data_IF_716093393300
#
_entry.id   IF_716093393300
#
_cell.length_a   1.000
_cell.length_b   1.000
_cell.length_c   1.000
_cell.angle_alpha   90.00
_cell.angle_beta   90.00
_cell.angle_gamma   90.00
#
_symmetry.space_group_name_H-M   'P 1'
#
loop_
_entity.id
_entity.type
_entity.pdbx_description
1 polymer ?
#
# COMPACT_ATOMS: atom_id res chain seq x y z
N UNK A 1 -39.44 -8.59 22.60
CA UNK A 1 -38.14 -9.11 22.35
C UNK A 1 -37.16 -8.04 22.72
N UNK A 2 -37.33 -7.98 23.95
CA UNK A 2 -37.02 -6.53 25.14
C UNK A 2 -34.55 -6.55 24.89
N UNK A 3 -34.38 -5.53 24.04
CA UNK A 3 -32.91 -5.47 23.54
C UNK A 3 -32.62 -5.42 24.91
N UNK A 4 -31.63 -5.49 25.49
CA UNK A 4 -30.86 -5.04 27.07
C UNK A 4 -29.83 -4.41 26.42
N UNK A 5 -29.60 -3.07 26.20
CA UNK A 5 -28.28 -1.90 26.28
C UNK A 5 -27.72 -2.96 27.56
N UNK A 6 -26.10 -2.79 26.72
CA UNK A 6 -25.11 -3.10 27.36
C UNK A 6 -24.39 -1.25 27.73
N UNK A 7 -24.37 -0.86 28.72
CA UNK A 7 -24.07 0.63 29.10
C UNK A 7 -22.15 0.69 29.57
N UNK A 8 -21.75 0.84 28.45
CA UNK A 8 -19.97 0.83 29.06
C UNK A 8 -19.94 2.86 29.01
N UNK A 9 -19.31 2.85 30.22
CA UNK A 9 -19.47 4.23 30.73
C UNK A 9 -18.80 4.75 29.69
N UNK A 10 -18.10 5.51 29.19
CA UNK A 10 -17.57 6.77 28.11
C UNK A 10 -17.15 7.53 29.04
N UNK A 11 -16.17 8.14 28.68
CA UNK A 11 -15.15 9.65 29.00
C UNK A 11 -15.93 10.78 28.58
N UNK A 12 -16.89 11.12 28.21
CA UNK A 12 -17.44 12.02 27.65
C UNK A 12 -16.03 13.28 27.99
N UNK A 13 -15.33 13.49 26.51
CA UNK A 13 -14.87 14.18 25.99
C UNK A 13 -15.56 15.26 25.08
N UNK A 14 -16.20 16.63 25.97
CA UNK A 14 -16.88 17.43 25.07
C UNK A 14 -15.71 18.04 24.27
N UNK A 15 -16.60 17.34 22.65
CA UNK A 15 -15.84 17.90 21.31
C UNK A 15 -16.64 19.15 21.19
N UNK A 16 -16.36 20.40 21.35
CA UNK A 16 -17.00 21.21 21.27
C UNK A 16 -16.63 21.55 19.83
N UNK A 17 -17.12 21.43 18.93
CA UNK A 17 -16.96 21.93 17.35
C UNK A 17 -17.20 23.22 16.97
N UNK A 18 -16.94 24.09 17.79
CA UNK A 18 -17.17 25.83 17.27
C UNK A 18 -16.82 25.90 16.02
N UNK A 19 -17.94 25.90 15.37
CA UNK A 19 -18.26 26.44 13.90
C UNK A 19 -18.80 27.84 13.76
N UNK A 20 -17.66 29.01 13.19
CA UNK A 20 -18.44 29.97 13.26
C UNK A 20 -19.28 30.87 12.44
N UNK A 21 -20.11 29.45 12.03
CA UNK A 21 -21.07 30.02 10.97
C UNK A 21 -22.42 28.69 11.14
N UNK A 22 -23.36 29.22 11.99
CA UNK A 22 -24.62 28.78 12.70
C UNK A 22 -25.25 27.86 12.27
N UNK A 23 -24.74 26.51 12.33
CA UNK A 23 -25.03 25.36 11.76
C UNK A 23 -24.28 24.12 12.84
N UNK A 24 -22.82 24.50 14.06
CA UNK A 24 -22.81 23.78 14.98
C UNK A 24 -23.03 22.44 15.29
N UNK A 25 -23.55 21.22 15.18
CA UNK A 25 -23.34 20.09 15.96
C UNK A 25 -22.84 20.10 17.35
N UNK A 26 -23.33 20.10 18.11
CA UNK A 26 -22.68 19.74 19.55
C UNK A 26 -22.67 18.27 19.57
N UNK A 27 -21.53 17.42 20.39
CA UNK A 27 -22.25 16.26 20.27
C UNK A 27 -22.70 16.35 21.77
N UNK A 28 -23.99 15.43 21.53
CA UNK A 28 -24.71 15.09 22.69
C UNK A 28 -24.98 13.55 23.28
N UNK A 29 -25.08 13.20 24.59
CA UNK A 29 -25.75 11.91 24.52
C UNK A 29 -26.87 11.90 24.39
N UNK A 30 -27.79 10.45 23.62
CA UNK A 30 -28.95 10.19 23.72
C UNK A 30 -29.88 10.66 24.09
N UNK A 31 -29.65 10.82 25.98
CA UNK A 31 -30.81 11.15 26.40
C UNK A 31 -30.92 12.96 26.45
N UNK A 32 -29.65 13.83 25.48
CA UNK A 32 -29.73 15.33 25.62
C UNK A 32 -29.78 15.60 23.87
N UNK A 33 -29.80 14.55 23.34
CA UNK A 33 -29.88 15.28 21.81
C UNK A 33 -31.64 15.30 21.63
N UNK A 34 -32.52 15.20 22.38
CA UNK A 34 -33.96 15.41 21.55
C UNK A 34 -34.65 14.17 20.89
N UNK A 35 -33.57 13.01 21.20
CA UNK A 35 -34.94 11.63 20.23
C UNK A 35 -36.00 11.36 20.92
N UNK A 36 -37.24 11.47 20.41
CA UNK A 36 -38.40 11.34 20.59
C UNK A 36 -39.31 10.07 19.55
N UNK A 37 -38.62 9.63 18.54
CA UNK A 37 -39.46 8.42 17.94
C UNK A 37 -38.40 7.40 17.51
N UNK A 38 -38.77 6.70 16.65
CA UNK A 38 -37.95 5.68 15.99
C UNK A 38 -36.87 6.59 14.97
N UNK A 39 -37.44 7.34 14.10
CA UNK A 39 -36.43 7.40 13.00
C UNK A 39 -35.51 8.21 14.08
N UNK A 40 -35.93 9.45 14.59
CA UNK A 40 -34.89 10.28 15.27
C UNK A 40 -33.67 9.22 16.48
N UNK A 41 -34.16 8.25 16.69
CA UNK A 41 -33.58 7.11 17.27
C UNK A 41 -32.30 6.05 16.25
N UNK A 42 -32.92 5.70 14.98
CA UNK A 42 -32.42 5.53 14.18
C UNK A 42 -30.94 6.87 13.61
N UNK A 43 -31.62 8.05 13.28
CA UNK A 43 -30.50 8.63 12.90
C UNK A 43 -29.49 9.03 13.67
N UNK A 44 -29.81 9.17 15.24
CA UNK A 44 -28.35 9.23 16.17
C UNK A 44 -27.87 8.11 16.38
N UNK A 45 -28.33 7.11 15.31
CA UNK A 45 -27.59 5.85 15.66
C UNK A 45 -27.00 5.72 14.44
N UNK A 46 -27.41 6.05 13.42
CA UNK A 46 -26.13 6.22 12.13
C UNK A 46 -25.13 7.09 12.30
N UNK A 47 -25.38 8.48 13.21
CA UNK A 47 -24.72 9.55 13.30
C UNK A 47 -23.58 8.53 14.14
N UNK A 48 -23.40 8.27 15.21
CA UNK A 48 -22.62 6.98 16.08
C UNK A 48 -21.80 6.29 15.10
N UNK A 49 -22.70 5.00 14.06
CA UNK A 49 -22.34 4.13 12.98
C UNK A 49 -21.30 5.22 12.30
N UNK A 50 -20.88 6.18 11.89
CA UNK A 50 -20.41 6.50 11.13
C UNK A 50 -18.74 7.50 12.05
N UNK A 51 -18.97 7.77 13.10
CA UNK A 51 -18.09 7.83 14.16
C UNK A 51 -17.02 6.75 14.08
N UNK A 52 -17.60 5.17 14.22
CA UNK A 52 -16.91 3.77 14.32
C UNK A 52 -16.03 3.74 12.70
N UNK A 53 -16.87 3.86 11.97
CA UNK A 53 -16.07 4.44 10.03
C UNK A 53 -14.77 5.13 10.58
N UNK A 54 -15.10 6.31 10.86
CA UNK A 54 -14.38 7.62 11.68
C UNK A 54 -13.09 6.84 12.16
N UNK A 55 -13.25 5.99 13.45
CA UNK A 55 -12.28 5.91 13.96
C UNK A 55 -11.57 4.74 13.57
N UNK A 56 -12.11 3.61 12.76
CA UNK A 56 -11.10 3.09 11.97
C UNK A 56 -10.29 3.45 10.68
N UNK A 57 -10.60 4.70 9.98
CA UNK A 57 -10.05 5.37 9.27
C UNK A 57 -8.84 6.31 9.87
N UNK A 58 -9.02 6.99 10.97
CA UNK A 58 -8.18 7.34 12.18
C UNK A 58 -7.21 6.54 12.70
N UNK A 59 -6.82 5.30 13.05
CA UNK A 59 -6.36 4.10 13.37
C UNK A 59 -5.16 4.11 12.63
N UNK A 60 -5.84 3.82 10.62
CA UNK A 60 -4.93 4.23 9.84
C UNK A 60 -4.28 5.75 9.12
N UNK A 61 -4.93 6.49 9.89
CA UNK A 61 -4.44 8.33 9.41
C UNK A 61 -4.55 8.69 10.47
N UNK A 62 -3.10 9.06 11.73
CA UNK A 62 -3.23 10.01 12.55
C UNK A 62 -3.56 11.07 12.77
N UNK A 63 -3.70 12.15 11.41
CA UNK A 63 -3.95 13.28 11.26
C UNK A 63 -5.60 13.63 11.38
N UNK A 64 -6.40 12.38 10.93
CA UNK A 64 -7.61 12.94 11.22
C UNK A 64 -7.83 12.91 12.56
N UNK A 65 -7.15 12.34 13.68
CA UNK A 65 -7.66 12.48 14.78
C UNK A 65 -7.16 14.07 15.75
N UNK A 66 -6.71 14.83 14.97
CA UNK A 66 -6.39 16.32 15.17
C UNK A 66 -7.69 16.92 15.04
N UNK A 67 -7.60 18.10 16.30
CA UNK A 67 -9.41 18.78 16.23
C UNK A 67 -9.79 18.96 15.19
N UNK A 68 -8.85 19.75 13.81
CA UNK A 68 -8.98 20.23 12.28
C UNK A 68 -9.95 19.07 11.87
N UNK A 69 -9.01 17.55 11.98
CA UNK A 69 -8.99 16.48 11.22
C UNK A 69 -10.82 16.22 11.06
N UNK A 70 -11.58 15.88 12.84
CA UNK A 70 -12.40 15.73 13.13
C UNK A 70 -13.49 16.55 12.54
N UNK A 71 -12.95 17.92 12.53
CA UNK A 71 -13.80 19.15 12.63
C UNK A 71 -14.54 19.02 10.98
N UNK A 72 -13.26 18.81 9.64
CA UNK A 72 -13.29 18.97 8.28
C UNK A 72 -14.04 17.63 8.03
N UNK A 73 -14.14 16.14 8.55
CA UNK A 73 -14.43 14.92 8.36
C UNK A 73 -16.21 15.27 8.65
N UNK A 74 -16.95 15.83 9.41
CA UNK A 74 -18.18 16.07 10.23
C UNK A 74 -17.84 17.13 9.01
N UNK A 75 -17.82 18.16 8.49
CA UNK A 75 -18.03 18.99 7.64
C UNK A 75 -18.33 18.19 6.46
N UNK A 76 -17.49 17.58 6.01
CA UNK A 76 -17.26 16.64 5.07
C UNK A 76 -18.49 15.67 4.48
N UNK A 77 -18.80 14.92 5.67
CA UNK A 77 -20.14 14.11 5.55
C UNK A 77 -21.17 14.70 5.80
N UNK A 78 -21.59 16.15 6.25
CA UNK A 78 -22.77 17.04 5.87
C UNK A 78 -22.94 17.35 4.77
N UNK A 79 -21.66 17.64 4.25
CA UNK A 79 -21.71 18.20 2.57
C UNK A 79 -22.29 17.03 1.70
N UNK A 80 -21.86 16.20 1.60
CA UNK A 80 -21.84 14.76 1.14
C UNK A 80 -23.36 14.26 1.26
N UNK A 81 -24.14 14.39 3.07
CA UNK A 81 -25.79 14.32 2.85
C UNK A 81 -26.98 15.60 1.92
N UNK A 82 -26.03 16.19 2.30
CA UNK A 82 -26.68 17.68 1.71
C UNK A 82 -27.13 17.68 0.26
N UNK A 83 -26.28 16.73 -0.81
CA UNK A 83 -25.94 16.60 -2.16
C UNK A 83 -27.09 15.72 -3.12
N UNK A 84 -27.70 14.75 -1.46
CA UNK A 84 -28.66 13.88 -2.24
C UNK A 84 -29.80 14.43 -1.67
N UNK A 85 -30.33 15.42 -0.72
CA UNK A 85 -31.60 15.83 -0.58
C UNK A 85 -32.01 16.28 -2.22
N UNK A 86 -33.51 15.95 -2.51
CA UNK A 86 -34.83 16.58 -3.25
C UNK A 86 -33.93 16.24 -4.21
N UNK A 87 -32.73 15.32 -4.63
CA UNK A 87 -32.27 15.37 -6.27
C UNK A 87 -32.82 13.69 -6.95
N UNK A 88 -32.56 13.89 -8.04
CA UNK A 88 -33.08 12.75 -8.93
C UNK A 88 -32.10 11.55 -9.14
N UNK A 89 -32.64 10.42 -9.20
CA UNK A 89 -31.80 9.23 -9.60
C UNK A 89 -30.57 9.12 -10.02
N UNK A 90 -30.49 9.74 -11.43
CA UNK A 90 -29.87 10.18 -12.12
C UNK A 90 -28.92 10.52 -11.97
N UNK A 91 -28.96 12.14 -10.99
CA UNK A 91 -27.92 12.93 -10.66
C UNK A 91 -27.73 12.54 -9.88
N UNK A 92 -28.15 11.64 -8.28
CA UNK A 92 -27.42 11.16 -7.39
C UNK A 92 -25.92 9.96 -7.85
N UNK A 93 -26.48 9.22 -9.15
CA UNK A 93 -25.61 8.41 -9.61
C UNK A 93 -24.78 9.27 -10.44
N UNK A 94 -24.52 10.27 -11.12
CA UNK A 94 -23.97 11.16 -11.28
C UNK A 94 -23.08 11.45 -10.35
N UNK A 95 -23.32 12.20 -9.55
CA UNK A 95 -22.70 12.68 -8.06
C UNK A 95 -21.73 11.01 -7.71
N UNK A 96 -22.44 9.96 -6.99
CA UNK A 96 -21.72 8.81 -6.99
C UNK A 96 -20.84 8.52 -8.14
N UNK A 97 -20.95 8.41 -8.68
CA UNK A 97 -19.56 8.38 -10.25
C UNK A 97 -18.60 9.55 -10.19
N UNK A 98 -19.09 11.00 -9.92
CA UNK A 98 -17.94 11.99 -9.52
C UNK A 98 -17.08 11.64 -8.60
N UNK A 99 -17.79 11.26 -7.63
CA UNK A 99 -16.68 11.10 -6.28
C UNK A 99 -15.39 10.02 -6.18
N UNK A 100 -16.15 8.83 -7.18
CA UNK A 100 -15.01 7.86 -7.49
C UNK A 100 -13.78 8.47 -8.48
N UNK A 101 -14.37 9.02 -9.41
CA UNK A 101 -13.70 9.85 -10.53
C UNK A 101 -12.50 10.26 -10.02
N UNK A 102 -13.26 11.09 -8.90
CA UNK A 102 -12.47 12.37 -7.72
C UNK A 102 -11.23 11.85 -7.67
N UNK A 103 -11.62 10.61 -6.62
CA UNK A 103 -10.77 9.55 -5.89
C UNK A 103 -9.94 9.46 -6.56
N UNK A 104 -9.76 8.74 -8.01
CA UNK A 104 -9.20 8.06 -8.85
C UNK A 104 -8.23 9.26 -9.62
N UNK A 105 -8.40 10.72 -9.85
CA UNK A 105 -7.68 11.39 -10.07
C UNK A 105 -6.69 12.00 -9.07
N UNK A 106 -7.00 12.05 -7.92
CA UNK A 106 -6.21 12.28 -6.66
C UNK A 106 -5.26 11.08 -6.61
N UNK A 107 -5.37 9.85 -6.84
CA UNK A 107 -4.25 8.71 -6.70
C UNK A 107 -3.97 8.82 -8.21
N UNK A 108 -4.42 9.28 -9.11
CA UNK A 108 -3.23 9.51 -10.16
C UNK A 108 -1.80 10.69 -10.36
N UNK A 109 -2.22 11.90 -9.45
CA UNK A 109 -1.89 13.14 -8.96
C UNK A 109 -1.12 12.29 -8.03
N UNK A 110 -1.25 11.95 -6.79
CA UNK A 110 -0.56 11.58 -5.99
C UNK A 110 0.72 10.56 -5.97
N UNK A 111 0.18 9.33 -7.10
CA UNK A 111 1.39 8.11 -7.23
C UNK A 111 1.75 8.40 -8.89
N UNK A 112 1.19 9.17 -9.72
CA UNK A 112 1.37 8.90 -11.28
C UNK A 112 2.13 10.51 -11.33
N UNK A 113 1.80 11.52 -10.26
CA UNK A 113 1.78 12.72 -11.05
C UNK A 113 1.72 13.33 -11.62
N UNK A 114 0.51 12.90 -11.94
CA UNK A 114 -0.53 13.17 -13.37
C UNK A 114 -2.11 14.09 -13.29
N UNK A 115 -1.83 15.20 -13.37
CA UNK A 115 -3.40 16.11 -13.25
C UNK A 115 -4.03 16.11 -14.41
N UNK A 116 -5.31 15.03 -13.82
CA UNK A 116 -5.90 14.86 -15.25
C UNK A 116 -7.11 16.30 -15.77
N UNK A 117 -7.30 16.51 -16.94
CA UNK A 117 -8.17 17.43 -17.42
C UNK A 117 -8.92 17.14 -17.30
N UNK A 118 -10.32 18.05 -16.33
CA UNK A 118 -11.39 17.84 -16.13
C UNK A 118 -12.43 17.86 -17.35
N UNK A 119 -11.71 18.94 -18.48
CA UNK A 119 -12.51 19.41 -19.66
C UNK A 119 -12.61 18.83 -20.34
N UNK A 120 -11.42 17.99 -20.83
CA UNK A 120 -11.39 16.81 -21.72
C UNK A 120 -11.89 15.35 -21.36
N UNK A 121 -12.00 14.95 -20.10
CA UNK A 121 -12.36 13.86 -19.28
C UNK A 121 -13.68 13.97 -19.70
N UNK A 122 -14.57 15.24 -19.63
CA UNK A 122 -15.94 15.31 -19.16
C UNK A 122 -16.50 15.77 -20.93
N UNK A 123 -15.73 16.23 -21.75
CA UNK A 123 -15.71 15.84 -23.49
C UNK A 123 -15.48 14.35 -23.92
N UNK A 124 -15.22 13.66 -23.19
CA UNK A 124 -15.06 11.70 -23.72
C UNK A 124 -15.96 11.14 -23.06
N UNK A 125 -16.65 11.63 -21.76
CA UNK A 125 -18.01 11.28 -21.09
C UNK A 125 -19.20 11.25 -22.11
N UNK A 126 -19.33 13.01 -22.57
CA UNK A 126 -20.46 13.12 -23.28
C UNK A 126 -20.60 12.46 -24.35
N UNK A 127 -19.08 12.09 -25.32
CA UNK A 127 -19.49 11.40 -26.48
C UNK A 127 -19.67 10.27 -26.38
N UNK A 128 -19.09 9.52 -25.03
CA UNK A 128 -19.36 8.44 -25.13
C UNK A 128 -20.96 8.39 -24.83
N UNK A 129 -21.27 8.86 -24.16
CA UNK A 129 -23.06 9.27 -24.16
C UNK A 129 -23.91 9.38 -25.07
N UNK A 130 -23.32 9.72 -26.18
CA UNK A 130 -23.90 9.92 -27.41
C UNK A 130 -23.63 8.59 -28.00
N UNK A 131 -22.42 7.85 -28.01
CA UNK A 131 -22.95 6.81 -28.97
C UNK A 131 -22.04 5.70 -28.19
N UNK A 132 -23.58 5.19 -28.10
CA UNK A 132 -23.30 3.47 -27.22
C UNK A 132 -22.42 2.61 -27.88
N UNK A 133 -22.32 2.45 -28.76
CA UNK A 133 -21.15 1.73 -29.04
C UNK A 133 -19.99 2.43 -28.31
N UNK A 134 -19.19 3.00 -28.01
CA UNK A 134 -17.90 3.36 -27.34
C UNK A 134 -17.99 2.65 -26.36
N UNK A 135 -18.77 2.37 -25.58
CA UNK A 135 -18.99 1.80 -24.21
C UNK A 135 -18.45 0.10 -24.29
N UNK A 136 -19.10 -0.67 -25.31
CA UNK A 136 -19.21 -1.77 -25.86
C UNK A 136 -18.01 -2.48 -26.76
N UNK A 137 -17.56 -1.06 -26.90
CA UNK A 137 -15.87 -1.70 -27.55
C UNK A 137 -15.10 -1.90 -26.68
N UNK A 138 -14.54 -2.90 -27.05
CA UNK A 138 -13.15 -3.63 -25.78
C UNK A 138 -11.70 -2.84 -26.21
N UNK A 139 -11.65 -2.48 -27.49
CA UNK A 139 -10.39 -1.58 -28.13
C UNK A 139 -10.38 0.05 -27.45
N UNK A 140 -11.46 -0.08 -26.79
CA UNK A 140 -11.05 1.59 -26.07
C UNK A 140 -10.74 1.23 -24.71
N UNK A 141 -10.76 0.24 -23.64
CA UNK A 141 -10.46 -0.20 -22.75
C UNK A 141 -9.25 -0.54 -22.92
N UNK A 142 -8.93 -1.39 -23.65
CA UNK A 142 -7.11 -2.27 -24.05
C UNK A 142 -6.36 -0.82 -24.54
N UNK A 143 -6.74 0.01 -25.18
CA UNK A 143 -5.83 1.40 -25.06
C UNK A 143 -5.71 2.27 -23.92
N UNK A 144 -6.91 2.26 -23.13
CA UNK A 144 -6.72 2.65 -21.65
C UNK A 144 -5.81 2.06 -21.40
N UNK A 145 -6.36 0.77 -20.68
CA UNK A 145 -5.42 -0.27 -19.91
C UNK A 145 -3.62 -0.17 -20.41
N UNK A 146 -3.34 0.28 -21.91
CA UNK A 146 -1.88 -0.10 -22.46
C UNK A 146 -1.11 1.10 -22.20
N UNK A 147 -2.21 2.55 -22.16
CA UNK A 147 -1.39 3.76 -21.74
C UNK A 147 -1.16 3.47 -20.48
N UNK A 148 -1.74 2.97 -19.26
CA UNK A 148 -1.74 3.15 -18.21
C UNK A 148 -0.48 2.49 -17.70
N UNK A 149 -0.27 0.77 -18.41
CA UNK A 149 0.87 0.13 -18.17
C UNK A 149 2.28 1.19 -18.60
N UNK A 150 1.87 1.75 -19.59
CA UNK A 150 3.25 2.73 -20.27
C UNK A 150 3.53 3.46 -19.05
N UNK A 151 2.48 4.42 -18.60
CA UNK A 151 2.73 5.27 -17.78
C UNK A 151 2.91 5.28 -15.99
N UNK A 152 2.89 3.87 -15.98
CA UNK A 152 3.46 3.00 -14.72
C UNK A 152 4.91 2.46 -14.85
N UNK A 153 5.21 1.97 -16.37
CA UNK A 153 6.34 1.63 -16.52
C UNK A 153 7.65 2.92 -16.36
N UNK A 154 7.10 4.42 -17.07
CA UNK A 154 8.09 5.06 -16.79
C UNK A 154 8.40 5.82 -15.79
N UNK A 155 6.84 5.45 -14.60
CA UNK A 155 7.38 6.21 -13.04
C UNK A 155 7.97 5.24 -12.62
N UNK A 156 8.31 4.19 -13.19
CA UNK A 156 8.80 2.88 -11.89
C UNK A 156 10.16 3.12 -12.47
N UNK A 157 10.48 3.14 -13.66
CA UNK A 157 11.83 3.97 -14.25
C UNK A 157 12.34 4.53 -13.60
N UNK A 158 11.53 6.20 -13.91
CA UNK A 158 11.92 7.68 -12.69
C UNK A 158 12.08 7.39 -11.31
N UNK A 159 11.93 6.28 -10.56
CA UNK A 159 11.66 6.25 -9.26
C UNK A 159 12.92 5.40 -9.40
N UNK A 160 13.54 4.48 -9.56
CA UNK A 160 14.58 4.10 -9.99
C UNK A 160 15.51 4.09 -10.06
N UNK A 161 16.00 5.26 -11.46
CA UNK A 161 17.05 6.22 -11.53
C UNK A 161 16.74 7.15 -10.61
N UNK A 162 16.08 7.41 -9.81
CA UNK A 162 16.12 8.38 -8.66
C UNK A 162 16.64 7.91 -7.44
N UNK A 163 16.05 6.66 -6.77
CA UNK A 163 16.53 6.04 -5.95
C UNK A 163 18.44 5.51 -6.43
N UNK A 164 18.44 5.07 -7.01
CA UNK A 164 20.14 4.46 -7.64
C UNK A 164 21.09 5.73 -7.44
N UNK A 165 20.11 7.04 -7.95
CA UNK A 165 21.25 8.36 -7.91
C UNK A 165 21.35 8.85 -6.40
N UNK A 166 20.43 8.37 -5.27
CA UNK A 166 20.12 8.43 -3.81
C UNK A 166 20.96 7.58 -3.30
N UNK A 167 21.63 6.13 -3.67
CA UNK A 167 22.60 5.08 -3.05
C UNK A 167 23.67 5.90 -3.27
N UNK A 168 24.23 6.84 -4.68
CA UNK A 168 25.63 6.94 -4.56
C UNK A 168 26.33 7.54 -3.72
N UNK A 169 25.13 8.57 -2.26
CA UNK A 169 25.47 8.78 -1.35
C UNK A 169 26.14 8.52 0.12
N UNK A 170 25.45 6.69 -1.01
CA UNK A 170 26.34 5.63 0.57
C UNK A 170 27.58 5.41 0.47
N UNK A 171 28.53 5.78 -0.47
CA UNK A 171 29.71 5.55 -0.38
C UNK A 171 30.32 6.00 0.78
N UNK A 172 29.72 7.60 1.44
CA UNK A 172 30.31 8.39 2.23
C UNK A 172 30.14 7.08 3.72
N UNK A 173 29.26 6.41 3.60
CA UNK A 173 28.63 5.69 4.80
C UNK A 173 29.61 4.18 5.02
N UNK A 174 30.33 4.15 3.99
CA UNK A 174 31.20 3.09 3.99
C UNK A 174 30.70 1.85 3.10
N UNK A 175 30.03 2.44 2.57
CA UNK A 175 29.29 1.42 1.48
C UNK A 175 30.21 1.20 -0.14
N UNK A 176 30.49 0.03 -0.32
CA UNK A 176 30.98 -0.37 -1.75
C UNK A 176 30.26 -0.46 -2.81
N UNK A 177 30.19 0.22 -3.92
CA UNK A 177 30.06 -0.81 -5.48
C UNK A 177 30.18 -2.17 -4.95
N UNK A 178 29.19 -3.39 -5.34
CA UNK A 178 29.69 -4.28 -5.98
C UNK A 178 28.83 -4.55 -7.34
N UNK A 179 29.21 -5.87 -7.88
CA UNK A 179 28.61 -5.58 -9.69
C UNK A 179 27.10 -5.41 -9.56
N UNK A 180 26.55 -5.28 -10.52
CA UNK A 180 25.36 -5.00 -11.22
C UNK A 180 24.86 -3.66 -10.35
N UNK A 181 25.43 -2.31 -10.15
CA UNK A 181 25.16 -1.30 -9.48
C UNK A 181 24.63 -1.66 -7.64
N UNK A 182 24.59 -2.68 -7.62
CA UNK A 182 24.56 -2.40 -6.12
C UNK A 182 25.32 -1.61 -5.25
N UNK A 183 25.30 -1.48 -3.83
CA UNK A 183 26.35 -0.72 -2.86
C UNK A 183 25.84 -1.86 -1.43
N UNK A 184 27.29 -2.60 -1.38
CA UNK A 184 27.05 -3.23 0.00
C UNK A 184 27.72 -2.63 0.72
N UNK A 185 27.35 -3.19 2.12
CA UNK A 185 28.47 -2.79 3.28
C UNK A 185 28.85 -3.98 3.99
N UNK A 186 29.88 -4.60 4.14
CA UNK A 186 30.85 -5.88 5.05
C UNK A 186 30.70 -5.35 6.28
N UNK A 187 29.67 -5.98 7.58
CA UNK A 187 30.24 -5.29 8.86
C UNK A 187 30.26 -6.65 9.74
N UNK A 188 30.46 -7.07 9.05
CA UNK A 188 30.93 -8.74 10.03
C UNK A 188 31.33 -9.68 8.50
N UNK A 189 33.18 -9.84 8.53
CA UNK A 189 33.66 -10.76 7.24
C UNK A 189 33.32 -12.40 7.88
N UNK A 190 32.81 -12.88 6.60
CA UNK A 190 32.71 -14.50 6.74
C UNK A 190 33.93 -15.16 6.84
N UNK A 191 33.74 -16.41 7.45
CA UNK A 191 34.71 -16.99 7.50
C UNK A 191 35.26 -18.34 6.66
N UNK A 192 33.71 -18.58 5.83
CA UNK A 192 33.59 -20.04 5.58
C UNK A 192 33.97 -19.93 3.89
N UNK A 193 33.33 -20.90 3.28
CA UNK A 193 33.24 -21.03 1.46
C UNK A 193 32.09 -20.20 1.11
N UNK A 194 32.75 -19.52 -0.37
CA UNK A 194 31.46 -18.89 -0.82
C UNK A 194 30.09 -19.77 -0.80
N UNK A 195 28.80 -19.30 -1.20
CA UNK A 195 27.42 -19.63 -1.08
C UNK A 195 28.02 -20.77 -3.05
N UNK A 196 27.35 -21.48 -2.61
CA UNK A 196 27.25 -22.25 -3.53
C UNK A 196 25.37 -22.21 -4.03
N UNK A 197 25.23 -22.22 -5.76
CA UNK A 197 23.57 -22.10 -6.14
C UNK A 197 22.84 -23.61 -5.22
N UNK A 198 21.64 -23.68 -5.14
CA UNK A 198 21.08 -24.41 -4.16
C UNK A 198 21.48 -24.58 -2.82
N UNK A 199 22.44 -24.10 -1.98
CA UNK A 199 22.58 -24.27 -0.86
C UNK A 199 21.15 -23.63 -0.41
N UNK A 200 21.12 -24.13 0.83
CA UNK A 200 19.75 -23.82 2.30
C UNK A 200 20.73 -23.50 3.41
N UNK A 201 20.50 -22.12 3.45
CA UNK A 201 21.46 -21.16 4.59
C UNK A 201 20.41 -20.52 5.20
N UNK A 202 20.64 -20.87 6.91
CA UNK A 202 19.88 -19.69 7.61
C UNK A 202 20.07 -18.36 7.38
N UNK A 203 19.06 -17.63 7.89
CA UNK A 203 19.70 -16.12 7.39
C UNK A 203 18.55 -15.53 8.71
N UNK A 204 19.72 -14.52 9.28
CA UNK A 204 18.57 -13.16 9.88
C UNK A 204 18.88 -11.96 8.60
N UNK A 205 17.46 -11.55 8.80
CA UNK A 205 17.24 -10.20 7.51
C UNK A 205 16.77 -9.24 8.03
N UNK A 206 17.10 -7.83 8.42
CA UNK A 206 16.55 -6.67 8.84
C UNK A 206 16.35 -5.79 8.10
N UNK A 207 15.63 -4.91 7.88
CA UNK A 207 15.08 -4.00 6.72
C UNK A 207 15.33 -2.88 7.55
N UNK A 208 15.76 -1.50 6.77
CA UNK A 208 16.12 -0.12 7.22
C UNK A 208 15.31 0.53 5.78
N UNK A 209 15.36 1.87 6.07
CA UNK A 209 15.07 3.02 5.09
C UNK A 209 16.68 3.61 4.95
N UNK A 210 17.01 4.00 4.15
CA UNK A 210 18.32 5.17 3.96
C UNK A 210 18.49 5.90 5.12
N UNK A 211 17.36 6.57 5.49
CA UNK A 211 17.22 7.88 6.84
C UNK A 211 17.32 7.01 8.13
N UNK A 212 17.41 5.55 7.90
CA UNK A 212 17.62 4.36 9.02
C UNK A 212 16.14 4.36 10.14
N UNK A 213 15.64 4.88 9.63
CA UNK A 213 13.99 4.53 10.03
C UNK A 213 13.52 2.95 9.75
N UNK A 214 13.36 1.97 10.59
CA UNK A 214 13.04 0.67 10.87
C UNK A 214 11.85 0.14 9.68
N UNK A 215 11.85 -0.34 8.99
CA UNK A 215 10.68 -1.58 7.89
C UNK A 215 10.13 -2.53 8.12
N UNK A 216 9.33 -2.63 8.47
CA UNK A 216 8.59 -4.57 8.86
C UNK A 216 7.92 -4.20 7.79
N UNK A 217 8.64 -5.23 7.40
CA UNK A 217 8.11 -6.30 6.46
C UNK A 217 7.79 -7.75 6.76
N UNK A 218 6.31 -7.67 6.17
CA UNK A 218 5.79 -9.21 6.83
C UNK A 218 6.92 -10.33 6.82
N UNK A 219 7.04 -11.26 7.57
CA UNK A 219 7.12 -12.48 7.55
C UNK A 219 8.39 -12.46 6.37
N UNK A 220 9.76 -11.95 6.84
CA UNK A 220 10.97 -12.22 6.24
C UNK A 220 11.48 -13.70 6.28
N UNK A 221 12.24 -14.46 5.62
CA UNK A 221 12.08 -15.79 5.54
C UNK A 221 13.58 -15.99 6.70
N UNK A 222 13.49 -17.05 7.58
CA UNK A 222 14.49 -17.49 7.91
C UNK A 222 15.42 -18.40 7.42
N UNK A 223 14.94 -18.81 6.69
CA UNK A 223 15.64 -19.93 5.81
C UNK A 223 15.77 -19.01 4.16
N UNK A 224 16.58 -19.29 3.45
CA UNK A 224 16.68 -19.04 1.79
C UNK A 224 17.15 -20.17 1.22
N UNK A 225 17.10 -20.87 0.17
CA UNK A 225 18.22 -21.32 -1.16
C UNK A 225 18.45 -20.56 -2.21
N UNK A 226 19.86 -20.21 -2.05
CA UNK A 226 20.65 -19.76 -2.81
C UNK A 226 20.08 -19.51 -4.14
N UNK A 227 20.48 -18.43 -4.88
CA UNK A 227 19.76 -18.66 -6.59
C UNK A 227 18.37 -18.52 -6.44
N UNK A 228 17.29 -19.13 -5.63
CA UNK A 228 15.80 -19.58 -5.71
C UNK A 228 15.07 -18.66 -5.16
N UNK A 229 15.55 -18.61 -3.35
CA UNK A 229 14.50 -18.03 -3.06
C UNK A 229 14.37 -16.52 -3.24
N UNK A 230 13.19 -15.23 -3.34
CA UNK A 230 13.02 -14.37 -3.43
C UNK A 230 13.02 -14.22 -5.47
N UNK A 231 13.02 -15.31 -6.14
CA UNK A 231 12.60 -15.37 -7.54
C UNK A 231 14.33 -15.13 -8.45
N UNK A 232 14.63 -15.51 -9.06
CA UNK A 232 15.94 -15.91 -9.83
C UNK A 232 16.52 -14.70 -10.28
N UNK A 233 15.54 -13.54 -10.89
CA UNK A 233 16.19 -12.49 -11.25
C UNK A 233 16.21 -11.02 -10.58
N UNK A 234 16.21 -11.53 -9.04
CA UNK A 234 15.75 -11.01 -7.51
C UNK A 234 17.05 -10.27 -7.00
N UNK A 235 17.15 -8.86 -7.49
CA UNK A 235 18.74 -7.85 -6.81
C UNK A 235 19.16 -8.86 -5.35
N UNK A 236 18.20 -9.19 -5.06
CA UNK A 236 18.44 -10.24 -3.20
C UNK A 236 19.02 -11.10 -3.32
N UNK A 237 18.43 -12.16 -4.56
CA UNK A 237 18.38 -13.52 -4.64
C UNK A 237 20.29 -13.39 -5.13
N UNK A 238 20.81 -12.39 -6.34
CA UNK A 238 22.15 -12.57 -6.57
C UNK A 238 23.10 -12.08 -5.63
N UNK A 239 22.49 -10.87 -4.39
CA UNK A 239 23.49 -10.18 -3.37
C UNK A 239 23.40 -11.83 -2.38
N UNK A 240 22.79 -11.60 -1.97
CA UNK A 240 23.21 -13.43 -1.26
C UNK A 240 24.09 -14.26 -1.45
N UNK A 241 23.90 -14.44 -2.95
CA UNK A 241 25.15 -15.52 -3.69
C UNK A 241 26.37 -14.93 -3.59
N UNK A 242 26.44 -13.77 -3.30
CA UNK A 242 27.82 -12.81 -3.37
C UNK A 242 28.04 -13.55 -1.82
N UNK A 243 27.68 -14.01 -0.96
CA UNK A 243 27.97 -13.64 0.56
C UNK A 243 29.04 -15.13 0.90
N UNK A 244 29.37 -14.94 2.13
CA UNK A 244 30.49 -16.31 2.75
C UNK A 244 29.80 -16.97 3.84
N UNK A 245 29.96 -18.04 4.51
CA UNK A 245 29.26 -18.14 5.43
C UNK A 245 30.03 -17.85 6.40
N UNK A 246 28.71 -17.46 7.87
CA UNK A 246 29.09 -16.52 8.84
C UNK A 246 28.73 -15.26 8.34
N UNK A 247 28.85 -14.09 7.15
CA UNK A 247 29.13 -13.14 7.06
C UNK A 247 27.97 -12.18 7.15
N UNK A 248 28.35 -10.89 7.46
CA UNK A 248 26.83 -10.08 7.79
C UNK A 248 27.30 -8.92 6.48
N UNK A 249 26.28 -8.53 5.84
CA UNK A 249 26.86 -7.46 5.27
C UNK A 249 25.16 -6.52 4.78
N UNK A 250 25.07 -5.22 4.88
CA UNK A 250 24.38 -4.47 4.44
C UNK A 250 23.84 -4.20 2.89
N UNK A 251 23.18 -4.22 2.25
CA UNK A 251 22.65 -4.09 0.63
C UNK A 251 21.63 -3.09 0.38
N UNK A 252 21.75 -2.23 -0.31
CA UNK A 252 20.97 -1.43 -0.65
C UNK A 252 20.53 -1.45 -1.81
N UNK A 253 18.80 -1.25 -1.86
CA UNK A 253 18.47 -1.21 -2.70
C UNK A 253 17.25 -0.22 -3.40
N UNK A 254 16.94 -0.18 -4.64
CA UNK A 254 15.63 0.69 -5.17
C UNK A 254 14.19 0.09 -3.72
N UNK A 255 13.55 0.58 -3.96
CA UNK A 255 12.30 -0.16 -2.92
C UNK A 255 11.32 -0.68 -3.97
N UNK A 256 11.44 -0.10 -5.79
CA UNK A 256 10.58 -0.35 -6.48
C UNK A 256 10.87 -1.61 -7.24
N UNK A 257 12.01 -1.80 -7.35
CA UNK A 257 12.79 -3.31 -7.76
C UNK A 257 12.38 -4.56 -6.62
N UNK A 258 12.01 -4.25 -5.44
CA UNK A 258 11.40 -5.37 -4.36
C UNK A 258 10.02 -5.35 -4.34
N UNK A 259 8.97 -4.35 -4.93
CA UNK A 259 7.75 -4.05 -4.83
C UNK A 259 6.90 -3.61 -5.42
N UNK A 260 8.02 -3.57 -6.69
CA UNK A 260 6.97 -3.52 -8.48
C UNK A 260 5.71 -2.39 -7.87
N UNK A 261 5.92 -1.36 -7.28
CA UNK A 261 4.85 -0.43 -7.26
C UNK A 261 3.99 -0.35 -5.72
N UNK A 262 4.21 -1.87 -5.36
CA UNK A 262 3.97 -1.77 -3.61
C UNK A 262 4.36 -1.27 -2.69
N UNK A 263 5.23 -0.84 -2.85
CA UNK A 263 5.86 -0.07 -1.62
C UNK A 263 5.17 0.66 -0.48
N UNK A 264 3.80 1.77 -0.72
CA UNK A 264 3.26 2.44 -0.02
C UNK A 264 1.97 1.62 0.80
N UNK A 265 1.85 0.32 0.55
CA UNK A 265 1.27 -0.47 1.54
C UNK A 265 2.38 -0.41 2.50
N UNK A 266 3.58 -0.65 2.65
CA UNK A 266 5.08 -0.32 3.82
C UNK A 266 5.31 0.71 4.20
N UNK A 267 4.51 2.02 3.33
CA UNK A 267 4.62 2.82 4.56
C UNK A 267 6.02 3.56 4.06
N UNK A 268 6.72 3.32 2.70
CA UNK A 268 7.47 3.57 1.91
C UNK A 268 7.14 4.49 0.39
N UNK A 269 8.28 5.60 0.23
CA UNK A 269 8.07 6.15 -0.97
C UNK A 269 7.94 5.43 -1.86
N UNK A 270 7.64 5.89 -3.35
CA UNK A 270 7.78 4.91 -5.05
C UNK A 270 9.87 5.12 -5.04
N UNK A 271 10.34 6.04 -4.63
CA UNK A 271 11.91 6.21 -4.59
C UNK A 271 12.69 6.11 -3.34
N UNK A 272 12.18 5.48 -2.26
CA UNK A 272 12.72 4.99 -1.23
C UNK A 272 14.04 3.91 -1.25
N UNK A 273 14.87 4.16 -0.51
CA UNK A 273 16.26 3.18 -0.91
C UNK A 273 16.36 2.37 0.51
N UNK A 274 15.94 1.39 0.28
CA UNK A 274 16.43 -0.08 1.56
C UNK A 274 17.45 -0.60 1.67
N UNK A 275 17.99 -0.46 2.84
CA UNK A 275 19.33 -0.94 3.26
C UNK A 275 18.92 -2.11 4.32
N UNK A 276 18.85 -3.67 3.60
CA UNK A 276 18.72 -4.47 4.02
C UNK A 276 19.73 -5.14 4.51
N UNK A 277 19.78 -5.29 5.91
CA UNK A 277 21.32 -6.37 6.13
C UNK A 277 20.74 -7.39 6.38
N UNK A 278 21.76 -8.43 5.86
CA UNK A 278 22.09 -9.82 5.70
C UNK A 278 22.71 -10.85 6.76
N UNK A 279 22.48 -11.62 7.33
CA UNK A 279 23.41 -12.54 8.39
C UNK A 279 23.08 -13.73 7.61
N UNK A 280 24.36 -13.99 7.42
CA UNK A 280 24.58 -15.72 6.79
C UNK A 280 24.46 -16.85 8.36
N UNK A 281 23.82 -17.29 8.94
CA UNK A 281 24.11 -18.10 10.03
C UNK A 281 24.87 -18.76 9.98
N UNK A 282 24.28 -19.77 8.57
CA UNK A 282 24.99 -21.18 8.49
C UNK A 282 23.80 -22.16 7.55
N UNK A 283 24.53 -23.39 7.40
CA UNK A 283 24.11 -24.13 6.43
C UNK A 283 22.48 -24.25 7.30
N UNK A 284 21.40 -25.15 6.62
CA UNK A 284 19.96 -24.95 6.89
C UNK A 284 20.58 -26.87 6.81
N UNK A 285 19.52 -27.23 7.59
CA UNK A 285 19.60 -28.86 7.74
C UNK A 285 18.85 -29.16 6.53
N UNK A 286 20.00 -30.51 5.43
CA UNK A 286 18.96 -31.11 4.75
C UNK A 286 17.46 -31.09 4.84
N UNK A 287 16.52 -30.75 4.06
CA UNK A 287 14.82 -31.31 4.18
C UNK A 287 15.21 -32.81 4.44
N UNK A 288 14.93 -33.35 5.53
CA UNK A 288 14.33 -34.89 5.47
C UNK A 288 13.74 -35.43 4.05
N UNK A 289 14.22 -36.34 3.10
CA UNK A 289 13.58 -36.51 1.63
C UNK A 289 12.23 -37.14 2.11
N UNK A 290 11.12 -36.53 2.06
CA UNK A 290 9.71 -37.04 2.26
C UNK A 290 9.35 -37.05 0.87
N UNK A 291 9.80 -36.37 0.25
CA UNK A 291 9.73 -36.52 -1.48
C UNK A 291 9.83 -38.09 -1.63
N UNK A 292 8.47 -38.97 -1.87
CA UNK A 292 8.81 -40.10 -2.39
C UNK A 292 9.48 -39.67 -3.69
N UNK A 293 10.39 -40.40 -4.66
CA UNK A 293 10.39 -40.34 -5.73
C UNK A 293 9.42 -40.08 -6.79
N UNK A 294 8.84 -38.82 -7.54
CA UNK A 294 8.20 -38.45 -8.95
C UNK A 294 8.91 -39.82 -9.85
N UNK A 295 7.87 -41.18 -9.34
CA UNK A 295 8.21 -42.09 -10.62
C UNK A 295 8.00 -41.61 -11.90
N UNK A 296 8.42 -41.43 -12.73
CA UNK A 296 8.23 -40.85 -14.25
C UNK A 296 6.82 -41.93 -14.59
N UNK A 297 6.15 -41.27 -14.73
CA UNK A 297 5.05 -41.66 -15.28
C UNK A 297 5.40 -42.24 -17.20
N UNK A 298 4.98 -44.05 -16.72
CA UNK A 298 5.12 -44.45 -18.62
C UNK A 298 4.06 -43.66 -19.85
N UNK A 299 5.27 -43.17 -20.66
CA UNK A 299 4.14 -42.71 -21.66
C UNK A 299 3.52 -44.13 -22.14
N UNK A 300 2.23 -43.49 -22.27
CA UNK A 300 1.13 -44.18 -23.11
C UNK A 300 1.27 -44.24 -24.46
N UNK A 301 1.52 -45.74 -25.09
CA UNK A 301 1.67 -45.89 -26.68
C UNK A 301 0.26 -45.07 -27.19
N UNK A 302 0.23 -44.02 -28.25
CA UNK A 302 -0.51 -43.65 -28.92
C UNK A 302 -1.25 -44.90 -29.58
N UNK A 303 -2.69 -44.99 -29.87
CA UNK A 303 -3.13 -45.85 -30.77
C UNK A 303 -4.83 -44.69 -31.14
#
# INVERSE_FOLDING_TARGET
MKLKLFTAGAVASLLLLASCDGGGVTGKDIKEAGVSNTTDSLSYYEGVSAAYMFEQMAQQDSTLKTDAGRADFIKGLRAAMEMFDGKSDAYIAGLTAGVQVAMSNKNFKDELELNINNRIMLTGLAYALQNDSITKDPQVMQQFQTLMQRIQEQKMKKDHDAAVKAMASLSKQGFTASGEGLMVKVSKPGSGETLKEGDRVKVKLAVKEMNGKDVKLPQLPEEVVVGRSFGFDSPMAKAIATMKMGQTATFAFPAVDMFRGGQKQYGLESNSVLLFEVSILGLAPAEKDNAAPLAAAPAKPVK
#
